data_IF_338903257256
#
_entry.id   IF_338903257256
#
_cell.length_a   1.000
_cell.length_b   1.000
_cell.length_c   1.000
_cell.angle_alpha   90.00
_cell.angle_beta   90.00
_cell.angle_gamma   90.00
#
_symmetry.space_group_name_H-M   'P 1'
#
loop_
_entity.id
_entity.type
_entity.pdbx_description
1 polymer ?
#
# COMPACT_ATOMS: atom_id res chain seq x y z
N UNK A 1 10.75 -14.04 -22.00
CA UNK A 1 9.97 -15.42 -21.75
C UNK A 1 9.04 -14.31 -20.03
N UNK A 2 9.74 -14.14 -19.33
CA UNK A 2 9.11 -13.11 -18.40
C UNK A 2 9.16 -11.55 -18.08
N UNK A 3 9.48 -10.49 -19.53
CA UNK A 3 9.46 -9.27 -19.67
C UNK A 3 8.19 -8.77 -19.02
N UNK A 4 7.11 -9.41 -19.60
CA UNK A 4 5.92 -8.56 -19.69
C UNK A 4 5.53 -8.25 -18.07
N UNK A 5 6.32 -9.65 -17.10
CA UNK A 5 5.72 -10.18 -15.98
C UNK A 5 6.58 -8.92 -15.01
N UNK A 6 7.84 -8.43 -15.70
CA UNK A 6 8.63 -7.35 -15.00
C UNK A 6 8.12 -6.00 -14.85
N UNK A 7 6.80 -5.83 -15.82
CA UNK A 7 6.33 -4.78 -16.13
C UNK A 7 5.11 -4.32 -14.94
N UNK A 8 4.54 -5.68 -14.53
CA UNK A 8 3.57 -6.04 -13.38
C UNK A 8 4.00 -6.21 -11.85
N UNK A 9 5.34 -6.51 -11.96
CA UNK A 9 5.87 -6.19 -10.81
C UNK A 9 6.56 -5.16 -10.78
N UNK A 10 6.77 -4.37 -11.39
CA UNK A 10 7.22 -2.75 -11.23
C UNK A 10 6.29 -2.00 -10.62
N UNK A 11 4.99 -2.24 -11.57
CA UNK A 11 3.31 -1.25 -11.63
C UNK A 11 3.36 -1.80 -9.74
N UNK A 12 3.07 -3.02 -9.22
CA UNK A 12 3.12 -3.53 -8.23
C UNK A 12 4.23 -3.01 -6.79
N UNK A 13 5.28 -2.71 -7.46
CA UNK A 13 6.11 -2.28 -5.75
C UNK A 13 6.12 -0.66 -5.84
N UNK A 14 5.22 0.58 -6.78
CA UNK A 14 5.00 2.03 -7.10
C UNK A 14 5.55 2.55 -7.82
N UNK A 15 6.65 1.90 -9.13
CA UNK A 15 8.18 2.31 -9.95
C UNK A 15 6.67 2.51 -10.94
N UNK A 16 6.21 3.07 -11.01
CA UNK A 16 5.87 3.38 -12.16
C UNK A 16 6.11 4.03 -13.80
N UNK A 17 7.04 4.86 -13.16
CA UNK A 17 8.35 5.38 -14.17
C UNK A 17 9.16 4.07 -14.91
N UNK A 18 9.54 3.31 -13.80
CA UNK A 18 10.20 2.07 -14.66
C UNK A 18 9.28 0.93 -14.77
N UNK A 19 8.26 0.71 -14.58
CA UNK A 19 7.13 0.15 -15.44
C UNK A 19 6.69 0.65 -17.04
N UNK A 20 6.05 1.80 -17.22
CA UNK A 20 6.11 2.52 -18.27
C UNK A 20 7.44 2.34 -19.37
N UNK A 21 8.53 2.85 -18.80
CA UNK A 21 9.46 2.39 -19.74
C UNK A 21 10.23 1.42 -20.20
N UNK A 22 9.75 0.03 -19.35
CA UNK A 22 9.78 -1.11 -19.69
C UNK A 22 8.69 -1.88 -20.72
N UNK A 23 7.77 -1.11 -20.43
CA UNK A 23 6.51 -1.48 -21.33
C UNK A 23 6.47 -0.75 -22.79
N UNK A 24 7.38 0.47 -22.76
CA UNK A 24 7.34 1.19 -23.89
C UNK A 24 8.66 0.55 -24.87
N UNK A 25 9.83 -0.34 -24.19
CA UNK A 25 10.96 -1.05 -24.44
C UNK A 25 9.97 -2.60 -25.05
N UNK A 26 8.78 -2.96 -24.95
CA UNK A 26 8.15 -3.92 -25.33
C UNK A 26 7.04 -3.84 -25.82
N UNK A 27 6.97 -2.23 -26.67
CA UNK A 27 6.09 -2.19 -27.49
C UNK A 27 4.63 -2.27 -27.38
N UNK A 28 4.54 -2.16 -25.92
CA UNK A 28 3.08 -2.23 -25.04
C UNK A 28 1.97 -0.98 -25.68
N UNK A 29 0.79 -1.53 -25.92
CA UNK A 29 0.04 -0.56 -25.70
C UNK A 29 -0.70 0.07 -24.34
N UNK A 30 -1.16 1.55 -24.35
CA UNK A 30 -1.57 2.06 -23.12
C UNK A 30 -2.62 1.41 -22.37
N UNK A 31 -3.70 0.55 -23.26
CA UNK A 31 -4.55 -0.66 -22.75
C UNK A 31 -4.10 -1.65 -21.86
N UNK A 32 -3.08 -2.29 -22.68
CA UNK A 32 -2.30 -3.31 -21.93
C UNK A 32 -1.55 -2.92 -20.73
N UNK A 33 -0.45 -1.49 -20.64
CA UNK A 33 -0.09 -0.75 -19.59
C UNK A 33 -1.08 -0.95 -18.30
N UNK A 34 -2.25 -0.37 -18.83
CA UNK A 34 -3.26 -0.28 -17.69
C UNK A 34 -3.88 -1.62 -17.26
N UNK A 35 -4.03 -2.48 -17.77
CA UNK A 35 -4.50 -3.96 -17.11
C UNK A 35 -3.37 -4.64 -15.92
N UNK A 36 -2.00 -4.27 -16.74
CA UNK A 36 -0.70 -4.92 -16.55
C UNK A 36 -0.69 -3.96 -15.14
N UNK A 37 -0.52 -2.76 -15.02
CA UNK A 37 -0.79 -1.67 -13.34
C UNK A 37 -1.62 -2.62 -12.84
N UNK A 38 -2.91 -2.58 -13.07
CA UNK A 38 -4.23 -2.77 -12.61
C UNK A 38 -3.76 -4.46 -11.62
N UNK A 39 -2.99 -5.27 -12.59
CA UNK A 39 -2.68 -6.58 -12.11
C UNK A 39 -1.76 -6.56 -10.54
N UNK A 40 -0.43 -5.60 -11.28
CA UNK A 40 0.34 -5.53 -10.40
C UNK A 40 -0.16 -4.75 -8.95
N UNK A 41 -0.76 -3.79 -9.02
CA UNK A 41 -1.42 -3.48 -7.46
C UNK A 41 -2.38 -4.45 -7.10
N UNK A 42 -3.41 -5.34 -7.77
CA UNK A 42 -4.06 -6.37 -6.75
C UNK A 42 -3.39 -7.55 -6.36
N UNK A 43 -2.08 -7.87 -7.26
CA UNK A 43 -1.28 -9.24 -6.28
C UNK A 43 -0.47 -8.19 -5.16
N UNK A 44 -0.04 -6.99 -5.36
CA UNK A 44 0.70 -6.61 -3.94
C UNK A 44 -0.33 -6.29 -2.94
N UNK A 45 -2.00 -5.80 -3.39
CA UNK A 45 -2.51 -6.16 -2.41
C UNK A 45 -2.85 -7.18 -1.20
N UNK A 46 -2.80 -8.35 -2.20
CA UNK A 46 -2.66 -9.76 -1.49
C UNK A 46 -1.56 -9.87 -1.33
N UNK A 47 -0.59 -9.13 -0.82
CA UNK A 47 0.73 -9.59 -0.27
C UNK A 47 0.68 -9.16 1.70
N UNK A 48 -0.40 -7.96 1.54
CA UNK A 48 -0.19 -7.49 2.89
C UNK A 48 -1.41 -7.81 3.59
N UNK A 49 -1.17 -8.05 4.64
CA UNK A 49 -1.81 -8.28 6.07
C UNK A 49 -0.60 -8.90 7.54
N UNK A 50 -1.70 -9.50 8.14
CA UNK A 50 -1.02 -9.69 9.83
C UNK A 50 -0.54 -11.32 10.07
N UNK A 51 -1.57 -12.05 8.84
CA UNK A 51 -1.97 -13.17 8.61
C UNK A 51 -2.19 -14.13 7.11
N UNK A 52 -2.13 -15.18 6.70
CA UNK A 52 -2.43 -15.67 5.55
C UNK A 52 -4.19 -15.37 5.79
N UNK A 53 -4.84 -15.48 7.17
CA UNK A 53 -6.20 -15.38 7.16
C UNK A 53 -6.57 -13.91 6.54
N UNK A 54 -5.74 -12.88 6.55
CA UNK A 54 -5.93 -11.81 6.31
C UNK A 54 -6.23 -11.93 4.64
N UNK A 55 -5.69 -12.67 3.99
CA UNK A 55 -5.16 -12.90 2.18
C UNK A 55 -6.89 -12.97 2.02
N UNK A 56 -6.98 -12.98 0.52
CA UNK A 56 -8.09 -12.97 -0.34
C UNK A 56 -8.04 -14.61 -0.66
N UNK A 57 -6.56 -14.79 -1.04
CA UNK A 57 -6.10 -15.95 -1.78
C UNK A 57 -4.45 -16.63 -1.20
N UNK A 58 -4.22 -17.71 -0.62
CA UNK A 58 -2.92 -18.25 0.07
C UNK A 58 -1.77 -17.64 -1.39
N UNK A 59 -0.82 -17.30 -0.55
CA UNK A 59 0.13 -17.04 -1.56
C UNK A 59 0.89 -17.96 -2.31
N UNK A 60 0.55 -19.38 -2.28
CA UNK A 60 1.54 -20.27 -2.68
C UNK A 60 0.05 -20.61 -3.94
N UNK A 61 -0.92 -20.71 -3.19
CA UNK A 61 -2.35 -20.68 -4.35
C UNK A 61 -2.31 -19.95 -5.27
N UNK A 62 -1.87 -18.30 -5.21
CA UNK A 62 -1.89 -17.58 -6.08
C UNK A 62 -1.26 -17.77 -6.83
N UNK A 63 0.37 -18.09 -6.84
CA UNK A 63 1.54 -18.50 -7.23
C UNK A 63 1.83 -19.99 -8.38
N UNK A 64 0.88 -20.30 -7.73
CA UNK A 64 0.35 -22.08 -8.44
C UNK A 64 -0.69 -21.83 -10.08
N UNK A 65 -1.01 -20.41 -9.80
CA UNK A 65 -1.92 -19.94 -11.08
C UNK A 65 -0.99 -19.51 -11.70
N UNK A 66 -0.09 -18.14 -11.07
CA UNK A 66 0.63 -17.38 -11.93
C UNK A 66 1.42 -18.25 -12.81
N UNK A 67 1.88 -19.07 -12.62
CA UNK A 67 2.54 -19.93 -12.64
C UNK A 67 2.77 -20.30 -14.18
N UNK A 68 1.38 -20.80 -14.23
CA UNK A 68 0.88 -21.29 -15.75
C UNK A 68 0.64 -20.34 -17.11
N UNK A 69 1.13 -19.10 -16.24
CA UNK A 69 0.62 -18.48 -17.65
C UNK A 69 1.91 -16.73 -18.07
N UNK A 70 2.62 -17.45 -19.16
CA UNK A 70 4.20 -16.97 -19.38
C UNK A 70 3.56 -15.19 -20.03
N UNK A 71 2.32 -15.22 -20.43
CA UNK A 71 2.00 -13.68 -20.51
C UNK A 71 0.91 -13.23 -19.59
N UNK A 72 0.63 -11.90 -18.81
CA UNK A 72 0.26 -11.90 -17.66
C UNK A 72 -0.93 -11.15 -18.26
N UNK A 73 -1.20 -10.99 -19.80
CA UNK A 73 -2.64 -10.45 -19.93
C UNK A 73 -3.24 -11.42 -20.27
N UNK A 74 -2.81 -13.13 -20.53
CA UNK A 74 -3.87 -14.25 -20.98
C UNK A 74 -4.22 -14.70 -19.61
N UNK A 75 -3.13 -14.58 -18.54
CA UNK A 75 -3.90 -14.17 -17.00
C UNK A 75 -4.97 -13.27 -16.50
N UNK A 76 -4.90 -12.37 -16.94
CA UNK A 76 -6.22 -11.31 -16.75
C UNK A 76 -7.25 -11.69 -17.23
N UNK A 77 -7.10 -12.20 -18.69
CA UNK A 77 -8.51 -12.59 -19.51
C UNK A 77 -8.74 -14.17 -18.98
N UNK A 78 -8.18 -14.51 -18.27
CA UNK A 78 -8.57 -16.08 -18.10
C UNK A 78 -9.15 -16.50 -16.03
N UNK A 79 -8.37 -15.66 -15.48
CA UNK A 79 -8.61 -15.92 -14.54
C UNK A 79 -9.01 -15.40 -13.97
N UNK A 80 -10.51 -15.66 -13.51
CA UNK A 80 -11.36 -15.15 -12.34
C UNK A 80 -10.69 -14.42 -11.21
N UNK A 81 -9.74 -15.17 -10.55
CA UNK A 81 -9.11 -14.08 -9.03
C UNK A 81 -8.84 -13.25 -9.40
N UNK A 82 -8.48 -12.34 -10.62
CA UNK A 82 -8.00 -11.31 -10.77
C UNK A 82 -8.76 -10.42 -10.49
N UNK A 83 -10.28 -10.44 -11.25
CA UNK A 83 -11.33 -9.60 -11.03
C UNK A 83 -11.50 -9.55 -9.45
N UNK A 84 -11.35 -10.99 -8.94
CA UNK A 84 -12.17 -10.87 -7.27
C UNK A 84 -11.01 -9.70 -6.93
N UNK A 85 -9.87 -10.17 -6.86
CA UNK A 85 -9.10 -9.16 -6.17
C UNK A 85 -8.48 -7.97 -6.24
N UNK A 86 -9.16 -7.33 -7.67
CA UNK A 86 -9.18 -6.14 -8.03
C UNK A 86 -10.22 -5.63 -7.68
N UNK A 87 -12.14 -6.45 -7.29
CA UNK A 87 -12.95 -5.59 -6.75
C UNK A 87 -12.73 -5.45 -5.26
N UNK A 88 -12.42 -6.58 -4.72
CA UNK A 88 -12.00 -6.65 -3.50
C UNK A 88 -11.30 -5.67 -2.94
N UNK A 89 -10.11 -4.86 -3.80
CA UNK A 89 -8.48 -3.74 -3.48
C UNK A 89 -9.70 -2.44 -3.56
N UNK A 90 -10.84 -2.03 -4.59
CA UNK A 90 -11.56 -1.14 -4.68
C UNK A 90 -12.46 -0.97 -4.16
N UNK A 91 -13.30 -1.48 -3.23
CA UNK A 91 -14.46 -1.62 -2.28
C UNK A 91 -13.06 -1.60 -0.46
N UNK A 92 -11.97 -2.15 -0.60
CA UNK A 92 -11.39 -2.08 1.20
C UNK A 92 -10.81 -0.77 0.81
N UNK A 93 -10.16 -0.01 -0.26
CA UNK A 93 -10.17 1.29 -0.05
C UNK A 93 -10.99 2.15 -0.48
N UNK A 94 -12.19 2.40 -0.93
CA UNK A 94 -13.67 3.15 -0.72
C UNK A 94 -13.97 3.23 0.33
N UNK A 95 -13.73 2.07 1.55
CA UNK A 95 -14.28 1.64 2.83
C UNK A 95 -13.01 2.36 3.78
N UNK A 96 -11.96 2.36 3.48
CA UNK A 96 -10.71 3.36 4.07
C UNK A 96 -10.91 5.11 3.71
N UNK A 97 -11.25 5.60 2.57
CA UNK A 97 -11.12 6.67 2.49
C UNK A 97 -12.51 7.45 2.98
N UNK A 98 -13.43 6.57 3.37
CA UNK A 98 -14.81 7.10 3.84
C UNK A 98 -14.22 7.02 5.61
N UNK A 99 -13.10 6.90 5.73
CA UNK A 99 -12.74 7.01 7.44
C UNK A 99 -12.42 8.46 8.17
N UNK A 100 -13.20 9.06 8.75
CA UNK A 100 -12.71 9.95 9.32
C UNK A 100 -11.53 10.46 9.64
N UNK A 101 -10.60 11.59 9.85
CA UNK A 101 -9.23 11.59 10.33
C UNK A 101 -9.23 11.04 12.29
N UNK A 102 -8.74 10.48 12.93
CA UNK A 102 -8.79 10.62 14.10
C UNK A 102 -7.93 12.52 14.87
N UNK A 103 -7.41 12.63 13.83
CA UNK A 103 -6.46 13.69 14.25
C UNK A 103 -6.61 14.53 12.95
N UNK A 104 -6.16 15.84 12.63
CA UNK A 104 -5.71 16.61 11.61
C UNK A 104 -5.46 17.97 11.67
N UNK A 105 -4.80 18.53 11.32
CA UNK A 105 -4.69 20.27 10.68
C UNK A 105 -4.58 20.58 9.32
N UNK A 106 -4.38 21.63 9.03
CA UNK A 106 -4.33 22.25 8.05
C UNK A 106 -2.82 21.74 7.00
N UNK A 107 -2.04 20.57 7.56
CA UNK A 107 -0.32 20.59 7.31
C UNK A 107 -0.28 18.69 7.27
N UNK A 108 -1.02 18.01 8.43
CA UNK A 108 -1.13 16.76 8.76
C UNK A 108 -2.29 15.65 9.20
N UNK A 109 -2.74 14.35 8.83
CA UNK A 109 -3.37 14.14 9.32
C UNK A 109 -3.02 12.48 9.71
N UNK A 110 -3.87 11.90 10.60
CA UNK A 110 -4.25 10.68 11.79
C UNK A 110 -5.39 10.01 11.06
N UNK A 111 -5.02 8.83 10.48
CA UNK A 111 -5.94 7.93 10.69
C UNK A 111 -6.00 7.03 11.23
N UNK A 112 -6.91 6.29 12.27
CA UNK A 112 -7.18 5.09 12.71
C UNK A 112 -8.29 4.07 12.16
N UNK A 113 -7.96 2.57 11.35
CA UNK A 113 -9.00 2.20 10.69
C UNK A 113 -9.26 1.28 11.48
N UNK A 114 -10.83 0.69 11.13
CA UNK A 114 -11.25 -0.67 11.98
C UNK A 114 -10.43 -1.76 11.51
N UNK A 115 -10.09 -2.60 12.93
CA UNK A 115 -9.84 -3.84 13.23
C UNK A 115 -10.86 -5.03 12.40
N UNK A 116 -10.23 -5.01 11.05
CA UNK A 116 -10.56 -6.22 9.81
C UNK A 116 -9.71 -6.68 8.81
N UNK A 117 -9.23 -7.66 8.24
CA UNK A 117 -8.65 -8.04 7.23
C UNK A 117 -8.28 -6.68 6.45
N UNK A 118 -9.50 -6.26 5.93
CA UNK A 118 -9.69 -5.12 4.67
C UNK A 118 -9.03 -4.07 5.03
N UNK A 119 -9.19 -3.65 6.14
CA UNK A 119 -7.91 -2.46 6.54
C UNK A 119 -6.30 -2.40 6.75
N UNK A 120 -5.83 -3.41 6.95
CA UNK A 120 -4.32 -4.44 6.95
C UNK A 120 -4.03 -4.49 5.64
N UNK A 121 -5.28 -5.02 4.83
CA UNK A 121 -5.13 -4.71 2.99
C UNK A 121 -4.15 -3.94 2.81
N UNK A 122 -5.37 -2.64 2.70
CA UNK A 122 -5.11 -1.37 2.11
C UNK A 122 -3.99 -0.38 2.89
N UNK A 123 -3.97 -0.54 3.89
CA UNK A 123 -2.63 0.40 4.70
C UNK A 123 -1.71 0.98 3.72
N UNK A 124 -0.95 0.81 3.11
CA UNK A 124 -0.11 1.04 2.58
C UNK A 124 -0.88 2.23 1.22
N UNK A 125 -1.54 1.32 0.64
CA UNK A 125 -2.39 2.05 -0.58
C UNK A 125 -3.34 2.58 0.11
N UNK A 126 -4.04 2.77 1.15
CA UNK A 126 -4.71 4.19 1.76
C UNK A 126 -3.61 5.45 1.71
N UNK A 127 -2.44 4.98 2.69
CA UNK A 127 -1.40 5.93 2.90
C UNK A 127 -0.81 6.59 1.22
N UNK A 128 -0.58 6.06 0.28
CA UNK A 128 -0.18 6.45 -1.02
C UNK A 128 -1.44 7.13 -1.63
N UNK A 129 -3.04 7.19 -1.35
CA UNK A 129 -4.14 7.84 -1.82
C UNK A 129 -4.01 8.81 -1.09
N UNK A 130 -3.75 9.52 -0.07
CA UNK A 130 -3.71 10.21 1.12
C UNK A 130 -2.79 11.32 0.40
N UNK A 131 -1.78 10.90 0.05
CA UNK A 131 -0.17 11.68 0.05
C UNK A 131 -0.23 12.05 -1.66
N UNK A 132 -0.97 11.41 -2.54
CA UNK A 132 -1.18 11.96 -3.65
C UNK A 132 -1.90 12.52 -4.08
N UNK A 133 -3.52 13.08 -3.11
CA UNK A 133 -4.54 13.84 -3.38
C UNK A 133 -4.02 15.27 -2.35
N UNK A 134 -3.51 15.36 -1.17
CA UNK A 134 -2.58 16.41 -0.49
C UNK A 134 -0.94 15.80 -1.02
N UNK A 135 -0.02 16.10 -1.87
CA UNK A 135 1.16 16.19 -1.66
C UNK A 135 1.62 16.78 -0.59
N UNK A 136 1.36 17.93 -0.15
CA UNK A 136 1.90 19.02 1.17
C UNK A 136 1.82 18.35 2.19
N UNK A 137 0.57 17.59 2.14
CA UNK A 137 -0.02 16.85 3.74
C UNK A 137 1.04 15.87 4.39
N UNK A 138 1.76 15.89 5.46
CA UNK A 138 1.80 14.39 5.93
C UNK A 138 0.69 14.04 6.31
N UNK A 139 0.51 12.03 6.31
CA UNK A 139 -0.10 11.88 6.95
C UNK A 139 0.93 10.23 7.43
N UNK A 140 -0.19 9.70 8.58
CA UNK A 140 -0.04 8.95 9.23
C UNK A 140 -1.26 7.62 9.11
N UNK A 141 -1.59 6.57 8.63
CA UNK A 141 -2.56 5.12 8.87
C UNK A 141 -2.00 4.19 9.28
N UNK A 142 -2.42 4.07 10.91
CA UNK A 142 -2.70 2.87 11.27
C UNK A 142 -3.65 1.94 11.33
N UNK A 143 -3.63 0.51 11.12
CA UNK A 143 -4.47 -0.45 11.04
C UNK A 143 -4.25 -1.36 12.38
N UNK A 144 -5.27 -1.76 13.33
CA UNK A 144 -4.88 -2.82 14.31
C UNK A 144 -4.47 -3.89 13.89
N UNK A 145 -3.60 -4.82 14.76
CA UNK A 145 -3.07 -5.93 14.83
C UNK A 145 -2.76 -6.68 16.10
N UNK A 146 -2.34 -7.38 16.10
CA UNK A 146 -2.39 -8.47 16.90
C UNK A 146 -1.11 -7.17 18.39
N UNK A 147 -1.69 -6.99 19.31
CA UNK A 147 -0.90 -6.46 20.49
C UNK A 147 -0.92 -4.70 20.03
N UNK A 148 -1.54 -4.29 19.16
CA UNK A 148 -1.32 -2.90 18.28
C UNK A 148 -1.42 -2.05 17.30
N UNK A 149 -0.70 -1.66 16.27
CA UNK A 149 -1.03 -1.13 15.10
C UNK A 149 0.63 -1.63 14.21
N UNK A 150 0.10 -1.66 13.14
CA UNK A 150 0.90 -1.31 11.98
C UNK A 150 0.38 -0.16 11.11
N UNK A 151 2.00 0.36 11.50
CA UNK A 151 1.37 2.09 10.52
C UNK A 151 2.31 2.26 9.48
N UNK A 152 1.74 3.28 8.60
CA UNK A 152 2.16 3.56 7.33
C UNK A 152 2.29 5.39 7.27
N UNK A 153 3.50 5.79 7.55
CA UNK A 153 3.70 7.43 7.18
C UNK A 153 4.08 7.80 5.91
N UNK A 154 3.81 9.14 5.36
CA UNK A 154 3.89 9.58 4.21
C UNK A 154 4.31 10.95 4.78
N UNK A 155 5.51 11.53 4.48
CA UNK A 155 5.87 12.61 4.50
C UNK A 155 6.51 13.32 3.60
N UNK A 156 6.15 14.72 2.68
CA UNK A 156 6.77 15.43 2.07
C UNK A 156 8.21 15.20 1.35
N UNK A 157 8.30 15.32 0.77
CA UNK A 157 9.81 15.32 0.76
C UNK A 157 10.74 16.51 1.29
N UNK A 158 10.07 17.90 1.06
CA UNK A 158 10.33 19.15 1.94
C UNK A 158 10.25 18.81 3.36
N UNK A 159 9.61 18.88 4.06
CA UNK A 159 9.50 18.75 5.46
C UNK A 159 10.32 17.62 6.39
N UNK A 160 10.59 18.32 7.25
CA UNK A 160 11.38 17.26 8.20
C UNK A 160 10.83 17.24 9.61
N UNK A 161 11.22 15.95 10.27
CA UNK A 161 11.78 14.83 10.09
C UNK A 161 11.35 14.11 8.64
N UNK A 162 12.05 13.78 8.19
CA UNK A 162 11.72 12.67 7.28
C UNK A 162 10.45 11.69 7.62
N UNK A 163 9.67 10.82 6.98
CA UNK A 163 8.93 9.48 7.09
C UNK A 163 9.70 8.49 8.11
N UNK A 164 10.96 8.25 7.42
CA UNK A 164 11.83 7.05 7.43
C UNK A 164 12.78 7.59 8.99
N UNK A 165 13.04 8.94 9.21
CA UNK A 165 13.62 9.25 10.76
C UNK A 165 12.56 9.16 11.71
N UNK A 166 11.16 9.89 11.49
CA UNK A 166 10.37 9.87 12.31
C UNK A 166 9.90 8.49 13.16
N UNK A 167 9.62 7.40 11.86
CA UNK A 167 9.06 6.17 12.36
C UNK A 167 10.59 5.25 13.13
N UNK A 168 12.09 5.55 12.29
CA UNK A 168 13.63 4.75 13.23
C UNK A 168 12.70 5.38 14.83
N UNK A 169 12.46 6.70 15.46
CA UNK A 169 11.86 6.58 16.86
C UNK A 169 10.98 6.05 17.82
N UNK A 170 10.46 5.15 16.71
CA UNK A 170 9.95 3.58 17.15
C UNK A 170 10.68 2.45 17.24
N UNK A 171 10.04 1.53 18.17
CA UNK A 171 10.60 -0.09 17.58
C UNK A 171 10.15 -0.57 16.53
N UNK A 172 10.70 -1.23 15.58
CA UNK A 172 10.20 -1.76 13.91
C UNK A 172 10.17 -0.84 13.33
N UNK A 173 10.54 0.40 13.18
CA UNK A 173 10.18 1.54 12.66
C UNK A 173 11.11 1.88 11.71
N UNK A 174 10.72 2.08 10.24
CA UNK A 174 11.76 2.40 9.29
C UNK A 174 11.24 2.43 7.87
N UNK A 175 12.21 2.64 7.04
CA UNK A 175 11.62 3.23 5.35
C UNK A 175 12.26 4.12 4.80
N UNK A 176 11.76 4.58 4.06
CA UNK A 176 12.19 5.64 2.97
C UNK A 176 11.68 7.32 3.09
N UNK A 177 12.84 7.57 2.85
CA UNK A 177 12.80 9.48 2.83
C UNK A 177 10.90 10.15 3.06
N UNK A 178 10.06 9.67 2.06
CA UNK A 178 9.11 9.70 2.35
C UNK A 178 8.09 9.06 2.54
N UNK A 179 8.65 7.86 2.24
CA UNK A 179 7.55 6.63 2.64
C UNK A 179 8.23 5.57 3.87
N UNK A 180 7.64 5.54 4.92
CA UNK A 180 8.08 4.75 6.20
C UNK A 180 7.28 3.74 6.57
N UNK A 181 7.28 3.08 7.34
CA UNK A 181 5.79 2.40 8.34
C UNK A 181 6.76 1.71 9.80
N UNK A 182 6.07 1.42 10.78
CA UNK A 182 6.05 0.80 11.92
C UNK A 182 5.69 -0.80 12.08
N UNK A 183 6.12 -1.52 12.34
CA UNK A 183 5.29 -3.07 11.66
C UNK A 183 4.46 -3.30 12.76
N UNK A 184 5.11 -2.56 14.01
CA UNK A 184 4.56 -3.17 15.60
C UNK A 184 4.25 -1.46 16.56
N UNK A 185 3.56 -0.79 16.41
CA UNK A 185 3.30 -0.13 17.49
C UNK A 185 2.46 -0.23 18.79
N UNK A 186 2.85 -0.81 19.93
CA UNK A 186 2.39 -1.41 20.67
C UNK A 186 0.76 -0.21 21.28
N UNK A 187 -0.03 -0.99 21.34
CA UNK A 187 -1.52 -0.27 21.61
C UNK A 187 -1.21 1.03 22.90
N UNK A 188 -0.49 0.80 23.64
CA UNK A 188 -0.05 2.01 24.53
C UNK A 188 0.76 2.73 24.68
N UNK A 189 0.93 3.34 23.36
CA UNK A 189 2.04 4.14 22.30
C UNK A 189 0.98 4.86 21.90
N UNK A 190 0.02 4.38 21.39
CA UNK A 190 -0.77 5.26 20.68
C UNK A 190 -0.82 6.75 20.87
N UNK A 191 -1.16 6.93 22.05
CA UNK A 191 -1.19 8.30 22.56
C UNK A 191 0.64 9.09 21.99
N UNK A 192 1.27 7.97 22.48
CA UNK A 192 2.91 9.13 22.46
C UNK A 192 3.42 9.41 20.94
N UNK A 193 2.79 8.63 19.99
CA UNK A 193 3.04 8.47 18.62
C UNK A 193 2.09 9.27 17.60
N UNK A 194 0.44 9.76 18.50
CA UNK A 194 0.25 11.14 18.00
C UNK A 194 0.71 12.34 18.45
N UNK A 195 1.19 12.43 19.39
CA UNK A 195 1.97 13.54 20.26
C UNK A 195 2.72 13.90 19.35
N UNK A 196 3.69 12.65 19.03
CA UNK A 196 4.83 12.99 18.72
C UNK A 196 4.63 13.40 17.14
N UNK A 197 3.39 12.71 15.90
CA UNK A 197 2.67 13.06 14.92
C UNK A 197 2.86 15.01 15.22
N UNK A 198 2.02 14.96 15.84
CA UNK A 198 1.58 16.39 15.57
C UNK A 198 2.10 17.24 15.99
N UNK A 199 3.61 16.76 16.96
CA UNK A 199 4.73 17.99 17.21
C UNK A 199 5.27 18.20 15.82
N UNK A 200 5.53 16.85 15.14
CA UNK A 200 6.53 17.00 13.62
C UNK A 200 6.13 17.66 12.54
N UNK A 201 4.69 17.57 12.51
CA UNK A 201 4.34 18.02 10.99
C UNK A 201 2.90 18.35 11.30
N UNK A 202 2.22 18.85 12.42
CA UNK A 202 0.74 19.74 12.73
C UNK A 202 0.96 21.05 12.58
#
# INVERSE_FOLDING_TARGET
RFRIWAVVGAFGDNLDEVAIGLGASLALGASELEQLRELGRSLNYNAYGESEADLLIAPVELYARLARYADPLEFIAEEKIFAELQAARHADLEAAIETAPRWSSGRAAVYVLADRPSSRRVLGTFANHLARIDPRCACAVLAPNDGGYAVSVRVPAARSPSADAFCREFPSGGGRREAAGIGQLPQGRLQEFMERFRRAYG
#
